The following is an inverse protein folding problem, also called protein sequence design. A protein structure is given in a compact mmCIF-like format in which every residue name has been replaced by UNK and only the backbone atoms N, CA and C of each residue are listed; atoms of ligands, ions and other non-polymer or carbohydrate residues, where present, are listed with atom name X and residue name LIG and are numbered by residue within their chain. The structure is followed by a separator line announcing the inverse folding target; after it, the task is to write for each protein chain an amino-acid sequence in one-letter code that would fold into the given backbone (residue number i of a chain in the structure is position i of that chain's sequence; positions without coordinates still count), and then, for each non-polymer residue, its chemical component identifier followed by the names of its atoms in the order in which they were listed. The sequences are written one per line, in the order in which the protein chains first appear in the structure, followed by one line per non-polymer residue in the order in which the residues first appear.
data_IF_310378649900
#
_entry.id   IF_310378649900
#
_cell.length_a   1.000
_cell.length_b   1.000
_cell.length_c   1.000
_cell.angle_alpha   90.00
_cell.angle_beta   90.00
_cell.angle_gamma   90.00
#
_symmetry.space_group_name_H-M   'P 1'
#
loop_
_entity.id
_entity.type
_entity.pdbx_description
1 polymer ?
#
# COMPACT_ATOMS: atom_id res chain seq x y z
N UNK A 1 -4.69 3.39 9.36
CA UNK A 1 -3.38 2.43 9.08
C UNK A 1 -2.60 3.74 9.34
N UNK A 2 -1.52 3.26 10.06
CA UNK A 2 -0.40 4.29 10.06
C UNK A 2 0.84 3.99 8.95
N UNK A 3 1.06 5.29 8.61
CA UNK A 3 2.59 5.19 8.01
C UNK A 3 3.45 4.17 8.24
N UNK A 4 3.85 2.84 7.14
CA UNK A 4 5.30 1.45 7.96
C UNK A 4 6.15 2.27 8.52
N UNK A 5 6.57 3.71 7.67
CA UNK A 5 8.18 4.27 8.23
C UNK A 5 8.13 4.64 9.56
N UNK A 6 7.15 5.10 10.12
CA UNK A 6 6.61 5.33 11.22
C UNK A 6 5.60 5.00 12.13
N UNK A 7 5.17 3.97 12.10
CA UNK A 7 4.06 3.20 12.94
C UNK A 7 4.60 2.83 13.86
N UNK A 8 5.43 2.39 13.96
CA UNK A 8 6.23 2.43 15.39
C UNK A 8 8.05 2.48 15.70
N UNK A 9 8.55 2.74 16.41
CA UNK A 9 10.14 2.22 16.34
C UNK A 9 10.45 0.85 16.09
N UNK A 10 11.42 0.45 15.38
CA UNK A 10 11.45 -0.63 14.97
C UNK A 10 13.12 -0.81 15.31
N UNK A 11 13.64 -2.12 15.77
CA UNK A 11 14.44 -2.28 16.26
C UNK A 11 15.79 -2.74 15.37
N UNK A 12 15.44 -3.21 14.10
CA UNK A 12 16.90 -2.67 13.03
C UNK A 12 16.04 -2.70 11.49
N UNK A 13 16.93 -2.59 10.92
CA UNK A 13 16.42 -1.94 9.16
C UNK A 13 15.43 -3.55 8.89
N UNK A 14 16.03 -4.59 9.40
CA UNK A 14 15.90 -5.77 8.39
C UNK A 14 14.01 -5.96 9.40
N UNK A 15 13.85 -5.67 10.60
CA UNK A 15 12.71 -5.58 11.01
C UNK A 15 12.08 -4.72 10.48
N UNK A 16 11.85 -3.47 10.29
CA UNK A 16 11.34 -2.46 9.35
C UNK A 16 10.76 -3.45 8.16
N UNK A 17 12.45 -3.55 7.23
CA UNK A 17 11.74 -4.03 5.81
C UNK A 17 10.65 -5.61 5.70
N UNK A 18 10.82 -6.48 6.37
CA UNK A 18 10.12 -7.22 7.42
C UNK A 18 8.59 -7.27 7.32
N UNK A 19 8.17 -5.97 8.29
CA UNK A 19 6.87 -5.45 8.09
C UNK A 19 6.39 -4.23 6.78
N UNK A 20 7.38 -4.36 6.19
CA UNK A 20 6.99 -3.47 4.69
C UNK A 20 6.10 -4.53 3.70
N UNK A 21 5.99 -5.49 3.45
CA UNK A 21 5.09 -6.08 2.35
C UNK A 21 3.66 -6.39 3.15
N UNK A 22 3.87 -6.90 4.33
CA UNK A 22 2.33 -6.72 4.97
C UNK A 22 1.30 -4.88 4.91
N UNK A 23 2.55 -3.97 5.12
CA UNK A 23 1.73 -2.69 4.91
C UNK A 23 1.23 -2.50 3.83
N UNK A 24 2.36 -3.32 2.51
CA UNK A 24 1.75 -2.67 1.02
C UNK A 24 0.60 -3.74 0.30
N UNK A 25 0.41 -4.89 1.31
CA UNK A 25 -0.56 -5.18 0.53
C UNK A 25 -2.09 -4.49 1.07
N UNK A 26 -1.68 -4.47 2.78
CA UNK A 26 -2.93 -2.99 2.94
C UNK A 26 -3.21 -1.93 2.65
N UNK A 27 -2.22 -1.18 2.54
CA UNK A 27 -2.11 -0.07 1.82
C UNK A 27 -2.51 0.31 0.19
N UNK A 28 -2.42 -0.93 -0.53
CA UNK A 28 -2.74 -1.11 -2.02
C UNK A 28 -4.26 -1.31 -2.33
N UNK A 29 -4.74 -2.28 -1.07
CA UNK A 29 -5.82 -3.34 -1.39
C UNK A 29 -7.02 -2.52 -0.46
N UNK A 30 -6.57 -1.98 0.33
CA UNK A 30 -7.53 -1.63 1.71
C UNK A 30 -7.83 -0.29 2.54
N UNK A 31 -6.81 0.23 1.92
CA UNK A 31 -6.67 1.59 2.39
C UNK A 31 -7.71 2.79 0.72
N UNK A 32 -8.19 3.41 1.58
CA UNK A 32 -8.80 4.47 1.02
C UNK A 32 -8.61 5.64 0.67
N UNK A 33 -8.39 5.81 -0.70
CA UNK A 33 -8.03 7.36 -0.26
C UNK A 33 -9.01 8.69 -0.75
N UNK A 34 -8.79 9.52 -0.29
CA UNK A 34 -9.93 11.02 -0.59
C UNK A 34 -9.55 11.23 -1.80
N UNK A 35 -8.51 11.28 -2.05
CA UNK A 35 -7.90 12.53 -3.49
C UNK A 35 -8.59 11.24 -4.96
N UNK A 36 -8.79 10.36 -4.52
CA UNK A 36 -9.52 9.11 -5.67
C UNK A 36 -10.79 8.76 -5.61
N UNK A 37 -11.50 9.78 -4.53
CA UNK A 37 -12.90 8.98 -4.30
C UNK A 37 -12.89 7.68 -3.41
N UNK A 38 -12.28 8.00 -2.58
CA UNK A 38 -12.15 7.16 -1.48
C UNK A 38 -12.02 5.30 -2.01
N UNK A 39 -11.58 5.24 -3.39
CA UNK A 39 -10.99 4.03 -3.93
C UNK A 39 -9.71 3.69 -3.11
N UNK A 40 -9.44 2.36 -3.37
CA UNK A 40 -8.15 2.02 -3.13
C UNK A 40 -6.95 2.16 -4.65
N UNK A 41 -5.58 2.31 -4.00
CA UNK A 41 -4.65 2.17 -4.78
C UNK A 41 -4.87 1.31 -6.28
N UNK A 42 -5.04 -0.06 -5.59
CA UNK A 42 -5.43 -1.33 -6.80
C UNK A 42 -6.27 -0.98 -7.55
N UNK A 43 -7.76 -0.57 -7.05
CA UNK A 43 -8.78 0.40 -7.60
C UNK A 43 -8.70 1.04 -8.49
N UNK A 44 -7.71 1.60 -8.91
CA UNK A 44 -6.99 2.80 -9.91
C UNK A 44 -6.31 1.99 -11.31
N UNK A 45 -5.54 1.17 -10.71
CA UNK A 45 -4.76 0.38 -11.59
C UNK A 45 -5.21 -0.79 -12.74
N UNK A 46 -6.60 0.56 -13.47
CA UNK A 46 -6.77 -0.95 -14.78
C UNK A 46 -6.15 -0.94 -15.88
N UNK A 47 -5.34 0.10 -15.96
CA UNK A 47 -4.25 0.19 -17.17
C UNK A 47 -2.93 -0.48 -17.37
N UNK A 48 -2.58 -1.28 -16.31
CA UNK A 48 -1.02 -1.95 -16.98
C UNK A 48 -1.38 -2.07 -18.31
N UNK A 49 -0.76 -1.55 -19.19
CA UNK A 49 -0.24 -2.05 -20.16
C UNK A 49 -0.21 -3.43 -20.56
N UNK A 50 -0.81 -3.85 -21.80
CA UNK A 50 -1.50 -5.07 -21.96
C UNK A 50 -2.77 -5.72 -22.34
N UNK A 51 -3.63 -5.07 -21.56
CA UNK A 51 -5.33 -5.57 -21.47
C UNK A 51 -6.25 -4.61 -22.58
N UNK A 52 -5.75 -4.99 -23.69
CA UNK A 52 -7.19 -4.99 -25.02
C UNK A 52 -7.83 -5.99 -24.81
N UNK A 53 -8.79 -5.93 -24.65
CA UNK A 53 -10.02 -6.97 -25.11
C UNK A 53 -9.94 -7.21 -26.74
#
# INVERSE_FOLDING_TARGET
MVEWAYARPYSSEAEREAAYETFLHDYNQHRAHTAIGGLTPADRVHNLTGNYT
#
